data_IF_232029754094
#
_entry.id   IF_232029754094
#
_cell.length_a   1.000
_cell.length_b   1.000
_cell.length_c   1.000
_cell.angle_alpha   90.00
_cell.angle_beta   90.00
_cell.angle_gamma   90.00
#
_symmetry.space_group_name_H-M   'P 1'
#
loop_
_entity.id
_entity.type
_entity.pdbx_description
1 polymer ?
#
# COMPACT_ATOMS: atom_id res chain seq x y z
N UNK A 1 -2.36 21.72 -11.91
CA UNK A 1 -1.48 20.85 -12.12
C UNK A 1 -1.65 19.41 -12.07
N UNK A 2 -2.77 18.46 -12.61
CA UNK A 2 -3.37 17.13 -12.45
C UNK A 2 -2.71 15.83 -13.30
N UNK A 3 -1.70 16.39 -14.32
CA UNK A 3 -1.05 15.20 -15.23
C UNK A 3 0.16 14.84 -14.75
N UNK A 4 0.69 15.21 -13.76
CA UNK A 4 2.13 14.24 -12.98
C UNK A 4 1.98 13.29 -12.32
N UNK A 5 0.21 13.13 -11.76
CA UNK A 5 0.13 12.34 -10.19
C UNK A 5 -0.54 10.67 -11.09
N UNK A 6 -0.95 10.83 -12.26
CA UNK A 6 -1.36 9.73 -13.05
C UNK A 6 -0.74 9.09 -13.74
N UNK A 7 0.61 9.66 -14.31
CA UNK A 7 1.49 9.02 -15.38
C UNK A 7 2.29 8.22 -14.10
N UNK A 8 3.11 8.69 -12.94
CA UNK A 8 3.49 8.18 -12.30
C UNK A 8 2.69 7.03 -11.28
N UNK A 9 1.45 7.31 -11.28
CA UNK A 9 0.34 5.73 -10.63
C UNK A 9 0.85 4.66 -11.75
N UNK A 10 0.80 4.71 -12.91
CA UNK A 10 1.08 3.54 -13.50
C UNK A 10 2.51 3.21 -14.08
N UNK A 11 3.29 4.06 -13.78
CA UNK A 11 4.64 3.46 -14.09
C UNK A 11 4.83 2.96 -12.13
N UNK A 12 4.72 3.23 -11.39
CA UNK A 12 5.03 2.33 -10.12
C UNK A 12 3.79 1.31 -9.78
N UNK A 13 2.82 0.98 -10.39
CA UNK A 13 2.00 0.29 -11.03
C UNK A 13 2.99 -1.01 -11.54
N UNK A 14 3.46 -0.55 -12.82
CA UNK A 14 4.91 -1.52 -13.22
C UNK A 14 5.94 -1.81 -12.78
N UNK A 15 6.07 -0.83 -12.15
CA UNK A 15 7.56 -1.20 -11.46
C UNK A 15 7.84 -1.75 -10.29
N UNK A 16 6.29 -1.81 -9.85
CA UNK A 16 5.98 -2.74 -8.73
C UNK A 16 4.99 -4.14 -9.18
N UNK A 17 4.66 -4.37 -10.29
CA UNK A 17 4.59 -5.58 -11.35
C UNK A 17 5.22 -6.86 -10.90
N UNK A 18 4.34 -7.66 -10.03
CA UNK A 18 5.17 -8.69 -10.11
C UNK A 18 5.63 -8.90 -8.75
N UNK A 19 5.59 -8.01 -8.11
CA UNK A 19 6.23 -8.32 -6.56
C UNK A 19 5.70 -8.84 -5.91
N UNK A 20 6.10 -9.60 -4.88
CA UNK A 20 4.70 -10.60 -3.79
C UNK A 20 4.69 -9.25 -2.65
N UNK A 21 4.05 -10.02 -2.13
CA UNK A 21 3.71 -8.91 -1.10
C UNK A 21 4.94 -9.17 0.00
N UNK A 22 5.51 -9.66 0.60
CA UNK A 22 6.81 -9.66 1.29
C UNK A 22 7.56 -8.16 1.02
N UNK A 23 7.80 -8.18 -0.66
CA UNK A 23 8.66 -7.32 -1.05
C UNK A 23 7.58 -5.78 -1.37
N UNK A 24 7.06 -5.83 -1.40
CA UNK A 24 5.81 -4.26 -1.27
C UNK A 24 5.80 -4.26 -0.09
N UNK A 25 5.89 -5.11 1.03
CA UNK A 25 5.74 -4.71 3.07
C UNK A 25 7.36 -4.17 3.02
N UNK A 26 8.23 -4.37 2.65
CA UNK A 26 9.86 -4.00 2.56
C UNK A 26 9.57 -2.58 1.97
N UNK A 27 9.03 -2.62 0.64
CA UNK A 27 9.19 -1.15 0.05
C UNK A 27 7.87 -0.02 0.84
N UNK A 28 7.36 -0.52 1.36
CA UNK A 28 6.29 0.47 2.29
C UNK A 28 6.81 0.78 3.38
N UNK A 29 7.91 0.04 3.83
CA UNK A 29 8.94 0.54 5.02
C UNK A 29 9.64 0.78 4.50
N UNK A 30 10.08 1.35 3.60
CA UNK A 30 11.50 1.67 3.15
C UNK A 30 11.38 3.69 3.23
N UNK A 31 11.88 3.96 4.31
CA UNK A 31 12.19 5.35 4.86
C UNK A 31 12.68 6.17 3.45
N UNK A 32 13.55 5.49 2.29
CA UNK A 32 14.59 5.66 1.48
C UNK A 32 13.57 6.34 0.50
N UNK A 33 12.47 5.85 0.57
CA UNK A 33 11.14 5.92 -0.99
C UNK A 33 10.61 7.13 -0.34
N UNK A 34 10.46 7.84 -1.12
CA UNK A 34 9.24 9.08 -0.70
C UNK A 34 8.01 8.80 -0.35
N UNK A 35 7.09 9.28 0.38
CA UNK A 35 5.46 8.68 0.98
C UNK A 35 5.00 8.66 -0.03
N UNK A 36 4.67 8.95 -0.92
CA UNK A 36 3.97 9.03 -2.31
C UNK A 36 4.12 7.66 -2.69
N UNK A 37 5.49 7.29 -3.03
CA UNK A 37 5.56 5.71 -3.37
C UNK A 37 5.34 5.09 -2.53
N UNK A 38 5.63 5.42 -1.31
CA UNK A 38 5.43 4.39 -0.09
C UNK A 38 3.49 4.08 -0.02
N UNK A 39 2.84 5.18 0.15
CA UNK A 39 1.53 5.31 -0.43
C UNK A 39 1.01 3.94 -0.90
N UNK A 40 1.29 4.35 -2.40
CA UNK A 40 1.59 3.58 -3.47
C UNK A 40 1.10 2.18 -3.48
N UNK A 41 2.71 2.00 -2.78
CA UNK A 41 3.04 0.37 -2.71
C UNK A 41 1.88 -0.07 -1.77
N UNK A 42 1.25 0.46 -0.65
CA UNK A 42 0.35 -0.10 0.13
C UNK A 42 -0.77 -0.03 -0.61
N UNK A 43 -1.49 0.78 -1.73
CA UNK A 43 -2.41 0.45 -2.57
C UNK A 43 -2.45 -0.66 -3.07
N UNK A 44 -1.06 -1.02 -3.57
CA UNK A 44 -0.71 -2.03 -4.56
C UNK A 44 -1.30 -3.78 -4.06
N UNK A 45 -0.61 -3.14 -2.93
CA UNK A 45 -0.72 -4.81 -1.49
C UNK A 45 -2.23 -4.94 -1.70
N UNK A 46 -3.25 -4.01 -1.90
CA UNK A 46 -4.96 -4.08 -1.46
C UNK A 46 -5.34 -5.18 -2.83
N UNK A 47 -4.37 -5.18 -3.77
CA UNK A 47 -4.47 -6.16 -4.67
C UNK A 47 -4.64 -7.51 -4.55
N UNK A 48 -3.66 -7.83 -3.64
CA UNK A 48 -3.93 -9.21 -3.23
C UNK A 48 -4.91 -9.71 -1.82
N UNK A 49 -5.98 -8.73 -2.15
CA UNK A 49 -6.97 -8.71 -0.97
C UNK A 49 -6.93 -9.51 0.33
N UNK A 50 -7.08 -10.75 0.77
CA UNK A 50 -7.06 -11.29 2.44
C UNK A 50 -5.63 -11.18 2.66
N UNK A 51 -5.00 -12.00 1.97
CA UNK A 51 -3.57 -12.30 1.92
C UNK A 51 -2.51 -10.88 2.14
N UNK A 52 -3.07 -10.13 1.94
CA UNK A 52 -2.55 -8.70 2.28
C UNK A 52 -2.70 -8.28 3.75
N UNK A 53 -3.71 -8.88 3.86
CA UNK A 53 -4.15 -8.29 5.77
C UNK A 53 -2.92 -8.19 6.62
N UNK A 54 -2.44 -9.30 6.85
CA UNK A 54 -0.98 -9.28 7.74
C UNK A 54 -0.16 -8.38 7.36
N UNK A 55 0.00 -8.17 6.25
CA UNK A 55 1.33 -7.49 5.69
C UNK A 55 0.98 -5.74 5.97
N UNK A 56 -0.06 -5.37 5.88
CA UNK A 56 -0.95 -4.19 5.85
C UNK A 56 -0.76 -3.50 7.55
N UNK A 57 -1.03 -5.01 8.21
CA UNK A 57 -0.63 -4.36 9.35
C UNK A 57 0.57 -4.21 10.11
N UNK A 58 1.14 -5.21 9.66
CA UNK A 58 2.81 -4.77 9.59
C UNK A 58 3.39 -3.50 9.33
N UNK A 59 2.82 -3.01 8.27
CA UNK A 59 2.94 -1.32 7.80
C UNK A 59 2.61 -0.45 8.57
N UNK A 60 1.25 -0.71 9.30
CA UNK A 60 0.34 0.18 10.10
C UNK A 60 0.96 -0.17 11.60
N UNK A 61 2.11 -0.99 11.69
CA UNK A 61 2.52 -0.81 13.23
C UNK A 61 3.88 -0.51 13.08
N UNK A 62 4.48 -0.62 12.05
CA UNK A 62 6.00 -0.10 11.56
C UNK A 62 6.06 0.51 11.30
N UNK A 63 5.51 1.41 10.18
CA UNK A 63 5.47 2.85 9.19
C UNK A 63 5.47 3.91 10.62
N UNK A 64 5.68 5.17 10.24
CA UNK A 64 5.76 6.23 10.24
C UNK A 64 4.36 6.46 10.16
N UNK A 65 4.02 7.98 10.88
CA UNK A 65 2.69 7.77 11.62
C UNK A 65 1.72 7.82 9.91
N UNK A 66 1.96 8.86 8.94
CA UNK A 66 1.50 8.79 7.59
C UNK A 66 1.18 7.59 6.94
N UNK A 67 2.01 7.07 6.47
CA UNK A 67 1.57 5.41 5.98
C UNK A 67 1.58 4.65 6.81
N UNK A 68 1.32 4.57 8.18
CA UNK A 68 0.84 3.97 9.41
C UNK A 68 -0.69 4.07 9.32
N UNK A 69 -1.16 5.65 8.93
CA UNK A 69 -2.34 5.56 9.43
C UNK A 69 -3.20 5.09 7.94
N UNK A 70 -2.33 5.75 6.99
CA UNK A 70 -2.89 4.81 5.72
C UNK A 70 -3.60 3.34 5.22
N UNK A 71 -2.46 2.89 5.89
CA UNK A 71 -2.54 1.27 6.09
C UNK A 71 -3.64 0.74 6.64
N UNK A 72 -4.02 1.52 7.87
CA UNK A 72 -4.68 0.87 9.29
C UNK A 72 -6.05 1.51 8.31
N UNK A 73 -6.33 2.47 7.62
CA UNK A 73 -7.40 2.80 6.65
C UNK A 73 -8.04 2.04 6.02
N UNK A 74 -6.99 1.75 5.03
CA UNK A 74 -7.11 0.78 4.47
C UNK A 74 -7.57 -0.85 4.60
N UNK A 75 -6.69 -1.01 6.08
CA UNK A 75 -7.18 -2.47 6.75
C UNK A 75 -8.76 -2.51 6.88
N UNK A 76 -9.24 -1.22 7.27
CA UNK A 76 -10.34 -1.02 7.79
C UNK A 76 -11.50 -1.23 6.80
N UNK A 77 -11.38 -0.85 5.57
CA UNK A 77 -12.18 -0.67 4.10
C UNK A 77 -12.14 -1.94 3.77
N UNK A 78 -11.09 -2.57 3.59
CA UNK A 78 -11.10 -4.17 3.31
C UNK A 78 -11.95 -5.08 4.40
N UNK A 79 -11.24 -4.91 5.31
CA UNK A 79 -12.51 -5.83 6.43
C UNK A 79 -13.96 -5.17 6.54
N UNK A 80 -14.70 -4.04 6.18
CA UNK A 80 -15.84 -3.60 6.16
C UNK A 80 -16.61 -3.83 5.05
N UNK A 81 -15.42 -4.10 3.98
CA UNK A 81 -16.22 -4.26 2.70
C UNK A 81 -16.68 -6.29 2.45
N UNK A 82 -15.26 -6.80 3.52
CA UNK A 82 -15.59 -8.56 3.64
C UNK A 82 -17.37 -8.45 4.57
N UNK A 83 -17.61 -8.00 5.51
CA UNK A 83 -18.66 -7.76 6.01
C UNK A 83 -20.26 -7.64 5.49
N UNK A 84 -20.23 -6.52 4.21
CA UNK A 84 -21.17 -6.46 3.20
C UNK A 84 -21.60 -7.25 2.42
N UNK A 85 -21.64 -8.74 2.59
CA UNK A 85 -21.51 -9.67 1.46
C UNK A 85 -22.11 -10.79 1.98
#
# INVERSE_FOLDING_TARGET
MAYFIDGMGDLLKEMFNGMNLKELTKKALDKKLPVEVRLKVVDLMLNFGEDSVSHLEKVAKKADTEIAEYAGRKLRELGSSAQKR
#
